data_IF_134312193830
#
_entry.id   IF_134312193830
#
_cell.length_a   1.000
_cell.length_b   1.000
_cell.length_c   1.000
_cell.angle_alpha   90.00
_cell.angle_beta   90.00
_cell.angle_gamma   90.00
#
_symmetry.space_group_name_H-M   'P 1'
#
loop_
_entity.id
_entity.type
_entity.pdbx_description
1 polymer ?
#
# COMPACT_ATOMS: atom_id res chain seq x y z
N UNK A 1 29.69 66.28 -12.72
CA UNK A 1 29.81 65.00 -13.81
C UNK A 1 28.98 64.20 -13.83
N UNK A 2 27.39 64.13 -14.30
CA UNK A 2 26.19 63.75 -14.03
C UNK A 2 26.54 62.24 -15.10
N UNK A 3 25.79 61.20 -14.31
CA UNK A 3 26.02 59.81 -14.96
C UNK A 3 24.26 59.40 -14.37
N UNK A 4 23.49 59.41 -15.39
CA UNK A 4 21.99 59.28 -15.49
C UNK A 4 22.37 57.88 -15.59
N UNK A 5 21.64 57.03 -14.37
CA UNK A 5 20.93 55.83 -13.83
C UNK A 5 19.85 55.22 -15.01
N UNK A 6 19.45 54.63 -16.48
CA UNK A 6 18.67 54.15 -17.12
C UNK A 6 18.03 53.07 -17.08
N UNK A 7 17.02 53.16 -15.90
CA UNK A 7 16.60 51.78 -15.47
C UNK A 7 15.39 51.28 -16.86
N UNK A 8 15.49 49.98 -17.42
CA UNK A 8 14.59 49.72 -18.37
C UNK A 8 12.81 49.80 -18.43
N UNK A 9 12.12 49.96 -19.20
CA UNK A 9 10.67 50.17 -18.90
C UNK A 9 10.30 48.87 -18.72
N UNK A 10 9.28 48.02 -17.90
CA UNK A 10 8.31 46.78 -18.03
C UNK A 10 7.60 47.19 -19.08
N UNK A 11 7.55 46.59 -19.79
CA UNK A 11 6.40 46.54 -21.06
C UNK A 11 5.34 45.64 -20.44
N UNK A 12 3.81 46.11 -20.55
CA UNK A 12 2.94 45.65 -19.62
C UNK A 12 2.12 44.77 -21.11
N UNK A 13 2.18 43.44 -20.86
CA UNK A 13 1.74 41.96 -21.25
C UNK A 13 0.36 42.36 -21.40
N UNK A 14 -0.66 42.75 -22.99
CA UNK A 14 -1.62 42.45 -23.20
C UNK A 14 -2.63 41.31 -22.38
N UNK A 15 -4.31 41.60 -21.53
CA UNK A 15 -4.28 40.52 -21.24
C UNK A 15 -5.22 40.11 -22.35
N UNK A 16 -5.49 38.55 -22.43
CA UNK A 16 -6.06 37.90 -23.70
C UNK A 16 -7.49 38.00 -23.09
N UNK A 17 -7.90 38.73 -24.44
CA UNK A 17 -9.64 38.91 -24.66
C UNK A 17 -10.81 37.72 -23.97
N UNK A 18 -11.70 37.81 -23.22
CA UNK A 18 -12.48 36.83 -22.42
C UNK A 18 -13.27 36.22 -24.23
N UNK A 19 -13.32 36.40 -25.70
CA UNK A 19 -14.14 36.09 -26.58
C UNK A 19 -13.10 35.01 -27.49
N UNK A 20 -11.43 35.19 -27.13
CA UNK A 20 -10.06 34.45 -27.28
C UNK A 20 -10.44 33.17 -26.70
N UNK A 21 -10.84 33.00 -25.69
CA UNK A 21 -11.17 31.82 -24.16
C UNK A 21 -12.12 31.25 -25.28
N UNK A 22 -13.20 31.93 -25.66
CA UNK A 22 -14.29 30.76 -26.22
C UNK A 22 -14.24 30.07 -27.09
N UNK A 23 -13.30 30.86 -28.54
CA UNK A 23 -12.84 29.37 -29.14
C UNK A 23 -11.26 28.98 -29.22
N UNK A 24 -11.06 28.85 -28.50
CA UNK A 24 -10.44 27.48 -27.82
C UNK A 24 -11.42 26.48 -27.08
N UNK A 25 -12.16 27.06 -26.68
CA UNK A 25 -13.48 26.17 -25.89
C UNK A 25 -13.86 24.93 -27.03
N UNK A 26 -13.95 24.80 -28.53
CA UNK A 26 -14.51 24.30 -29.12
C UNK A 26 -13.56 23.17 -30.03
N UNK A 27 -12.07 22.88 -29.08
CA UNK A 27 -11.64 21.79 -29.36
C UNK A 27 -11.39 20.87 -28.76
N UNK A 28 -12.37 20.58 -27.89
CA UNK A 28 -12.62 19.61 -26.64
C UNK A 28 -13.28 18.39 -27.31
N UNK A 29 -13.26 17.79 -28.38
CA UNK A 29 -14.27 16.36 -28.63
C UNK A 29 -13.16 15.27 -28.36
N UNK A 30 -12.24 15.63 -27.56
CA UNK A 30 -11.05 14.76 -26.69
C UNK A 30 -11.85 13.81 -25.88
N UNK A 31 -12.70 14.81 -25.11
CA UNK A 31 -12.80 14.13 -23.70
C UNK A 31 -13.75 12.57 -23.36
N UNK A 32 -14.33 12.10 -24.46
CA UNK A 32 -14.80 11.01 -24.55
C UNK A 32 -14.16 10.27 -24.81
N UNK A 33 -12.69 10.09 -25.47
CA UNK A 33 -11.82 8.51 -25.07
C UNK A 33 -10.90 8.29 -24.00
N UNK A 34 -10.99 9.71 -22.98
CA UNK A 34 -10.04 9.52 -21.72
C UNK A 34 -11.23 8.80 -20.71
N UNK A 35 -12.89 8.88 -20.71
CA UNK A 35 -13.49 8.32 -20.00
C UNK A 35 -14.06 6.81 -20.43
N UNK A 36 -13.58 6.52 -21.55
CA UNK A 36 -13.66 4.93 -22.50
C UNK A 36 -12.13 4.06 -21.40
N UNK A 37 -10.89 5.29 -21.74
CA UNK A 37 -9.74 4.67 -21.34
C UNK A 37 -10.52 3.99 -19.24
N UNK A 38 -10.87 5.04 -18.59
CA UNK A 38 -10.95 5.18 -16.92
C UNK A 38 -12.28 4.10 -17.04
N UNK A 39 -13.44 4.10 -17.73
CA UNK A 39 -14.50 2.87 -17.85
C UNK A 39 -13.88 1.40 -17.73
N UNK A 40 -12.92 1.33 -19.13
CA UNK A 40 -12.60 -0.23 -19.20
C UNK A 40 -11.33 -0.49 -18.63
N UNK A 41 -10.74 0.62 -17.41
CA UNK A 41 -9.90 0.27 -16.49
C UNK A 41 -10.81 -0.50 -15.67
N UNK A 42 -12.37 0.51 -15.25
CA UNK A 42 -12.93 0.05 -14.44
C UNK A 42 -13.69 -1.41 -14.21
N UNK A 43 -13.85 -1.68 -15.72
CA UNK A 43 -14.38 -2.67 -16.08
C UNK A 43 -13.50 -4.02 -16.13
N UNK A 44 -12.26 -4.10 -16.18
CA UNK A 44 -11.24 -4.90 -16.01
C UNK A 44 -10.80 -4.88 -14.72
N UNK A 45 -11.46 -4.50 -13.54
CA UNK A 45 -11.15 -4.52 -12.28
C UNK A 45 -12.64 -4.99 -11.84
N UNK A 46 -13.48 -4.65 -12.36
CA UNK A 46 -14.86 -5.14 -11.76
C UNK A 46 -14.50 -6.62 -11.95
N UNK A 47 -14.22 -7.36 -13.25
CA UNK A 47 -14.11 -8.67 -13.38
C UNK A 47 -13.21 -9.53 -12.67
N UNK A 48 -12.64 -9.07 -12.28
CA UNK A 48 -11.33 -9.91 -10.89
C UNK A 48 -11.82 -10.45 -9.81
N UNK A 49 -12.57 -9.32 -9.28
CA UNK A 49 -12.95 -8.73 -8.37
C UNK A 49 -14.47 -10.32 -7.86
N UNK A 50 -14.59 -11.24 -8.72
CA UNK A 50 -15.51 -12.35 -8.01
C UNK A 50 -14.50 -13.42 -7.62
N UNK A 51 -15.74 -13.85 -5.96
CA UNK A 51 -15.11 -14.80 -5.54
C UNK A 51 -14.36 -15.49 -5.94
N UNK A 52 -13.60 -16.00 -5.83
CA UNK A 52 -12.94 -17.47 -6.80
C UNK A 52 -13.54 -18.76 -5.72
N UNK A 53 -13.83 -19.70 -6.17
CA UNK A 53 -14.61 -20.53 -6.04
C UNK A 53 -13.75 -22.17 -5.98
N UNK A 54 -13.91 -23.07 -5.39
CA UNK A 54 -12.82 -23.93 -4.73
C UNK A 54 -12.83 -24.67 -3.28
N UNK A 55 -11.78 -25.86 -3.23
CA UNK A 55 -11.92 -26.44 -1.89
C UNK A 55 -10.38 -25.51 -1.63
N UNK A 56 -10.53 -24.56 -0.62
CA UNK A 56 -9.25 -24.12 -0.28
C UNK A 56 -9.38 -24.32 1.00
N UNK A 57 -7.97 -23.91 1.86
CA UNK A 57 -7.75 -23.66 3.69
C UNK A 57 -8.61 -22.59 3.82
N UNK A 58 -8.88 -22.54 5.00
CA UNK A 58 -9.97 -21.21 5.39
C UNK A 58 -9.04 -20.54 6.76
N UNK A 59 -8.83 -19.32 7.10
CA UNK A 59 -8.33 -18.87 7.85
C UNK A 59 -9.37 -17.55 8.20
N UNK A 60 -10.11 -17.70 9.46
CA UNK A 60 -11.39 -16.94 10.06
C UNK A 60 -10.80 -15.97 10.59
N UNK A 61 -11.25 -14.56 10.68
CA UNK A 61 -10.73 -13.07 11.38
C UNK A 61 -11.44 -13.84 12.97
N UNK A 62 -10.89 -13.81 13.76
CA UNK A 62 -11.51 -13.97 14.79
C UNK A 62 -10.16 -13.95 15.89
N UNK A 63 -10.46 -13.85 17.38
CA UNK A 63 -9.53 -13.72 18.19
C UNK A 63 -8.73 -14.71 18.50
N UNK A 64 -8.51 -15.93 17.65
CA UNK A 64 -7.97 -16.85 18.00
C UNK A 64 -6.78 -17.07 16.87
N UNK A 65 -7.02 -16.11 15.76
CA UNK A 65 -6.24 -16.23 14.53
C UNK A 65 -6.20 -15.04 14.21
N UNK A 66 -6.22 -13.79 15.49
CA UNK A 66 -5.67 -12.48 14.95
C UNK A 66 -4.75 -11.93 15.56
N UNK A 67 -3.42 -11.16 15.54
CA UNK A 67 -2.91 -10.54 16.23
C UNK A 67 -2.95 -8.71 16.07
N UNK A 68 -3.19 -8.45 17.36
CA UNK A 68 -3.18 -6.79 17.22
C UNK A 68 -2.18 -5.95 17.55
N UNK A 69 -1.66 -4.61 16.77
CA UNK A 69 -0.78 -4.05 17.11
C UNK A 69 0.51 -4.27 16.65
N UNK A 70 1.17 -5.53 15.92
CA UNK A 70 2.23 -6.08 16.53
C UNK A 70 2.90 -6.97 15.55
N UNK A 71 4.26 -6.76 14.88
CA UNK A 71 4.64 -8.15 14.80
C UNK A 71 5.61 -8.98 15.79
N UNK A 72 5.51 -10.08 15.93
CA UNK A 72 6.01 -11.05 16.82
C UNK A 72 6.76 -12.63 16.24
N UNK A 73 7.76 -12.86 15.75
CA UNK A 73 8.15 -14.44 15.31
C UNK A 73 8.38 -14.98 16.24
N UNK A 74 8.36 -14.82 17.32
CA UNK A 74 8.03 -16.02 18.65
C UNK A 74 6.25 -16.69 18.52
N UNK A 75 5.13 -16.13 18.56
CA UNK A 75 4.04 -16.38 17.84
C UNK A 75 4.00 -17.52 17.00
N UNK A 76 3.12 -18.52 18.14
CA UNK A 76 2.92 -19.90 17.16
C UNK A 76 1.92 -19.44 15.60
N UNK A 77 1.80 -20.16 14.84
CA UNK A 77 1.22 -20.26 13.48
C UNK A 77 -0.17 -20.48 13.67
N UNK A 78 -1.15 -19.85 13.09
CA UNK A 78 -2.69 -20.62 13.54
C UNK A 78 -3.02 -21.45 12.35
N UNK A 79 -2.06 -21.52 11.10
CA UNK A 79 -2.32 -22.33 10.03
C UNK A 79 -0.95 -22.38 9.25
N UNK A 80 -0.64 -23.68 8.55
CA UNK A 80 0.21 -24.28 8.29
C UNK A 80 -0.13 -24.67 6.55
N UNK A 81 0.38 -23.90 5.86
CA UNK A 81 0.38 -24.41 4.29
C UNK A 81 1.72 -24.82 3.20
N UNK A 82 1.24 -25.60 2.34
CA UNK A 82 2.51 -26.06 1.72
C UNK A 82 2.78 -24.66 0.45
N UNK A 83 3.77 -24.47 0.24
CA UNK A 83 4.20 -23.59 -0.71
C UNK A 83 2.78 -24.09 -2.10
N UNK A 84 2.35 -22.81 -3.15
CA UNK A 84 1.50 -23.10 -4.27
C UNK A 84 0.13 -23.08 -3.72
N UNK A 85 -0.10 -23.61 -2.20
CA UNK A 85 -1.58 -23.79 -2.01
C UNK A 85 -2.40 -22.78 -1.98
N UNK A 86 -3.59 -22.28 -1.99
CA UNK A 86 -4.44 -21.20 -1.69
C UNK A 86 -5.16 -21.31 -0.76
N UNK A 87 -5.42 -20.09 -0.16
CA UNK A 87 -5.73 -19.61 1.05
C UNK A 87 -7.17 -18.75 0.93
N UNK A 88 -7.81 -18.94 1.97
CA UNK A 88 -9.30 -17.66 2.15
C UNK A 88 -9.00 -17.42 3.37
N UNK A 89 -8.97 -15.89 3.25
CA UNK A 89 -8.35 -15.11 4.62
C UNK A 89 -9.66 -14.07 4.87
N UNK A 90 -10.33 -14.24 6.21
CA UNK A 90 -11.09 -13.23 6.76
C UNK A 90 -10.46 -11.97 7.34
N UNK A 91 -10.35 -10.79 6.99
CA UNK A 91 -9.18 -9.91 8.00
C UNK A 91 -11.01 -9.61 9.43
N UNK A 92 -10.21 -8.14 9.68
CA UNK A 92 -11.11 -7.48 10.94
C UNK A 92 -10.61 -6.20 10.71
N UNK A 93 -10.98 -5.03 10.83
CA UNK A 93 -11.37 -3.66 11.32
C UNK A 93 -10.49 -3.45 12.62
N UNK A 94 -9.65 -2.72 12.20
CA UNK A 94 -8.78 -2.06 13.46
C UNK A 94 -9.36 -2.67 15.09
N UNK A 95 -8.20 -2.79 16.22
CA UNK A 95 -8.99 -2.83 17.39
C UNK A 95 -9.72 -4.01 17.90
N UNK A 96 -9.32 -5.16 16.82
CA UNK A 96 -9.86 -6.50 17.18
C UNK A 96 -11.17 -6.62 16.73
N UNK A 97 -11.56 -5.63 15.43
CA UNK A 97 -13.13 -5.63 14.97
C UNK A 97 -13.87 -4.52 15.61
N UNK A 98 -13.18 -4.03 17.29
CA UNK A 98 -13.76 -2.95 17.73
C UNK A 98 -14.51 -1.77 17.15
N UNK A 99 -13.74 -1.42 15.58
CA UNK A 99 -14.13 -0.59 14.81
C UNK A 99 -15.68 -1.23 13.98
N UNK A 100 -16.49 -0.50 14.47
CA UNK A 100 -18.41 -0.85 13.86
C UNK A 100 -18.91 0.37 13.82
N UNK A 101 -19.91 0.35 13.07
CA UNK A 101 -20.73 1.81 12.87
C UNK A 101 -21.34 1.95 14.03
N UNK A 102 -21.09 3.06 14.31
CA UNK A 102 -21.62 3.87 15.71
C UNK A 102 -20.68 4.17 16.68
N UNK A 103 -19.46 3.77 16.28
CA UNK A 103 -18.11 3.78 17.07
C UNK A 103 -17.79 5.43 16.72
N UNK A 104 -17.32 6.27 17.98
CA UNK A 104 -16.97 7.25 18.19
C UNK A 104 -14.98 7.99 18.54
N UNK A 105 -14.72 9.05 17.68
CA UNK A 105 -14.08 9.48 18.05
C UNK A 105 -13.11 8.50 19.67
N UNK A 106 -13.76 9.52 20.72
CA UNK A 106 -13.59 9.19 21.86
C UNK A 106 -13.57 7.35 22.60
N UNK A 107 -14.25 6.57 21.75
CA UNK A 107 -13.85 5.50 21.39
C UNK A 107 -12.79 5.03 21.11
N UNK A 108 -12.61 5.22 19.60
CA UNK A 108 -11.23 5.07 19.19
C UNK A 108 -10.21 5.10 20.01
N UNK A 109 -10.03 6.58 20.40
CA UNK A 109 -8.66 6.77 21.52
C UNK A 109 -8.94 5.93 22.96
N UNK A 110 -9.82 5.59 23.56
CA UNK A 110 -10.24 4.68 24.60
C UNK A 110 -9.37 3.53 24.37
N UNK A 111 -9.76 2.72 23.23
CA UNK A 111 -9.34 1.32 22.74
C UNK A 111 -8.47 1.01 22.31
N UNK A 112 -7.56 2.27 21.49
CA UNK A 112 -6.29 2.24 21.79
C UNK A 112 -5.05 2.68 22.59
N UNK A 113 -5.87 3.52 23.74
CA UNK A 113 -4.99 3.52 24.91
C UNK A 113 -4.68 2.16 25.78
N UNK A 114 -6.16 0.95 25.62
CA UNK A 114 -5.78 0.03 25.89
C UNK A 114 -4.80 -1.22 25.32
N UNK A 115 -4.85 -1.05 23.92
CA UNK A 115 -3.43 -1.48 22.85
C UNK A 115 -2.20 -1.08 23.19
N UNK A 116 -2.26 0.34 23.54
CA UNK A 116 -0.89 0.89 24.33
C UNK A 116 -0.53 -0.13 25.16
N UNK A 117 -1.42 0.18 26.32
CA UNK A 117 -1.19 -0.47 27.46
C UNK A 117 -0.97 -2.05 27.21
N UNK A 118 -1.38 -2.75 27.06
CA UNK A 118 -1.01 -3.66 26.69
C UNK A 118 0.39 -4.69 25.85
N UNK A 119 0.77 -3.59 25.10
CA UNK A 119 1.91 -3.87 24.31
C UNK A 119 2.85 -2.34 24.72
N UNK A 120 3.42 -2.04 25.99
CA UNK A 120 3.93 -1.19 26.31
C UNK A 120 5.42 -1.65 25.75
N UNK A 121 6.03 -2.56 25.34
CA UNK A 121 7.14 -2.59 24.69
C UNK A 121 7.06 -2.95 22.92
N UNK A 122 6.15 -2.10 22.42
CA UNK A 122 6.30 -2.74 21.19
C UNK A 122 7.32 -1.50 20.79
N UNK A 123 8.37 -1.48 19.79
CA UNK A 123 9.01 -0.78 19.37
C UNK A 123 8.76 -0.71 17.87
N UNK A 124 9.62 0.64 17.40
CA UNK A 124 9.90 1.29 15.88
C UNK A 124 10.52 -0.28 15.68
N UNK A 125 10.46 -0.31 14.06
CA UNK A 125 11.40 -0.71 13.36
C UNK A 125 12.93 0.02 13.51
N UNK A 126 13.94 -1.32 13.60
CA UNK A 126 15.57 -0.30 13.31
C UNK A 126 15.22 0.53 12.22
N UNK A 127 16.60 1.12 12.53
CA UNK A 127 17.07 2.25 11.49
C UNK A 127 17.49 1.36 10.83
N UNK A 128 17.66 2.01 9.64
CA UNK A 128 18.00 0.99 8.44
C UNK A 128 19.58 1.28 8.37
N UNK A 129 20.26 1.48 8.48
CA UNK A 129 21.48 2.47 8.66
C UNK A 129 22.39 1.14 10.05
N UNK A 130 21.52 1.23 11.00
CA UNK A 130 22.45 0.44 12.31
C UNK A 130 21.65 -0.28 12.53
N UNK A 131 20.30 -1.01 12.17
CA UNK A 131 19.46 -2.08 12.34
C UNK A 131 18.97 -1.86 14.08
N UNK A 132 19.25 -0.92 14.53
CA UNK A 132 18.77 -1.29 15.82
C UNK A 132 18.13 0.29 16.05
N UNK A 133 17.08 -0.26 16.82
CA UNK A 133 15.57 0.64 17.48
C UNK A 133 16.00 0.69 19.28
N UNK A 134 15.77 1.76 19.65
CA UNK A 134 16.05 2.30 20.82
C UNK A 134 14.29 2.59 21.36
N UNK A 135 14.02 3.01 20.45
CA UNK A 135 12.12 3.74 20.21
C UNK A 135 11.25 2.77 20.70
N UNK A 136 10.61 2.95 21.79
CA UNK A 136 9.35 2.12 21.83
C UNK A 136 8.07 2.77 21.77
N UNK A 137 7.10 2.49 21.16
CA UNK A 137 6.29 3.49 20.82
C UNK A 137 4.88 3.11 20.88
N UNK A 138 4.97 1.65 21.02
CA UNK A 138 3.54 0.65 21.71
C UNK A 138 2.95 -0.14 20.72
N UNK A 139 2.25 -0.75 20.75
CA UNK A 139 1.43 -1.54 19.41
C UNK A 139 0.69 -1.29 19.04
N UNK A 140 0.87 -0.45 17.23
CA UNK A 140 -0.52 0.06 16.28
C UNK A 140 -2.12 -0.49 16.44
N UNK A 141 -3.07 0.36 15.91
CA UNK A 141 -4.21 -0.11 15.61
C UNK A 141 -4.49 -1.22 14.57
N UNK A 142 -3.82 -2.10 14.25
CA UNK A 142 -4.13 -2.89 12.92
C UNK A 142 -4.31 -4.19 13.59
N UNK A 143 -4.99 -4.96 13.06
CA UNK A 143 -5.97 -6.11 13.44
C UNK A 143 -5.12 -7.23 12.22
N UNK A 144 -3.96 -7.94 12.35
CA UNK A 144 -3.86 -8.73 11.37
C UNK A 144 -3.73 -10.24 11.26
N UNK A 145 -4.74 -11.08 10.80
CA UNK A 145 -4.87 -12.59 10.66
C UNK A 145 -3.85 -12.88 10.21
N UNK A 146 -3.17 -14.03 10.67
CA UNK A 146 -1.91 -14.95 11.06
C UNK A 146 -1.25 -15.28 12.39
N UNK A 147 -0.32 -15.45 12.86
CA UNK A 147 0.58 -15.49 11.37
C UNK A 147 0.72 -17.34 10.83
N UNK A 148 0.62 -17.25 9.69
CA UNK A 148 0.36 -18.40 8.99
C UNK A 148 1.81 -19.14 8.12
N UNK A 149 2.38 -20.33 8.57
CA UNK A 149 3.34 -21.29 8.17
C UNK A 149 3.43 -21.32 7.17
N UNK A 150 4.56 -21.39 6.00
CA UNK A 150 4.57 -21.27 4.68
C UNK A 150 5.85 -22.65 4.65
N UNK A 151 4.94 -23.84 4.57
CA UNK A 151 6.37 -24.84 4.34
C UNK A 151 7.57 -24.96 3.64
N UNK A 152 8.77 -25.12 4.26
CA UNK A 152 10.14 -25.03 2.75
C UNK A 152 10.29 -23.99 3.30
N UNK A 153 9.87 -22.56 3.73
CA UNK A 153 10.14 -21.63 3.31
C UNK A 153 11.48 -20.96 4.33
N UNK A 154 12.74 -20.44 4.00
CA UNK A 154 13.84 -20.56 4.61
C UNK A 154 14.25 -18.86 4.05
N UNK A 155 14.52 -18.51 5.41
CA UNK A 155 15.10 -17.36 5.20
C UNK A 155 16.25 -16.40 4.02
N UNK A 156 16.26 -15.92 3.45
CA UNK A 156 16.74 -15.57 1.91
C UNK A 156 16.14 -16.02 0.47
N UNK A 157 15.08 -16.64 0.86
CA UNK A 157 13.70 -17.02 0.22
C UNK A 157 12.99 -15.70 -0.35
N UNK A 158 11.89 -15.86 -1.55
CA UNK A 158 10.88 -14.85 -1.83
C UNK A 158 9.88 -15.68 -1.37
N UNK A 159 8.58 -14.88 -0.91
CA UNK A 159 7.32 -15.31 -0.93
C UNK A 159 6.64 -14.91 -2.21
N UNK A 160 6.21 -15.38 -3.09
CA UNK A 160 5.29 -15.07 -4.28
C UNK A 160 3.88 -15.19 -3.49
N UNK A 161 3.19 -13.62 -3.60
CA UNK A 161 1.42 -13.92 -3.32
C UNK A 161 0.90 -13.09 -4.48
N UNK A 162 0.07 -13.91 -4.77
CA UNK A 162 -0.95 -14.11 -5.65
C UNK A 162 -2.82 -13.60 -5.23
N UNK A 163 -2.49 -12.53 -5.17
CA UNK A 163 -3.58 -11.87 -5.11
C UNK A 163 -4.75 -11.94 -5.90
N UNK A 164 -6.01 -13.55 -5.46
CA UNK A 164 -6.40 -13.86 -6.69
C UNK A 164 -7.50 -13.30 -6.19
N UNK A 165 -8.75 -12.89 -5.45
CA UNK A 165 -9.73 -12.23 -5.39
C UNK A 165 -9.85 -11.49 -3.68
N UNK A 166 -10.63 -10.52 -3.76
CA UNK A 166 -10.81 -9.14 -2.97
C UNK A 166 -12.38 -9.16 -2.70
N UNK A 167 -12.87 -9.65 -1.73
CA UNK A 167 -14.28 -9.72 -1.33
C UNK A 167 -14.65 -8.53 0.22
N UNK A 168 -14.81 -7.42 -0.17
CA UNK A 168 -14.96 -6.12 1.07
C UNK A 168 -16.12 -6.31 2.04
N UNK A 169 -16.37 -5.96 3.03
CA UNK A 169 -17.02 -5.75 3.93
C UNK A 169 -18.01 -4.41 3.49
N UNK A 170 -19.47 -4.47 3.90
CA UNK A 170 -20.27 -3.81 3.53
C UNK A 170 -20.36 -2.41 4.45
N UNK A 171 -19.50 -1.91 4.96
CA UNK A 171 -19.13 -1.14 6.03
C UNK A 171 -17.66 -0.81 5.93
N UNK A 172 -17.14 0.70 5.55
CA UNK A 172 -16.32 1.31 5.88
C UNK A 172 -16.08 2.48 6.82
N UNK A 173 -15.27 2.98 7.02
CA UNK A 173 -14.80 4.26 8.03
C UNK A 173 -13.64 4.90 7.13
N UNK A 174 -13.54 6.29 7.68
CA UNK A 174 -12.29 6.98 7.62
C UNK A 174 -12.44 7.41 9.04
N UNK A 175 -10.98 8.18 9.34
CA UNK A 175 -10.63 8.69 10.96
C UNK A 175 -10.11 9.45 10.58
N UNK A 176 -10.49 10.97 11.44
CA UNK A 176 -9.35 11.65 11.48
C UNK A 176 -8.71 11.30 12.92
N UNK A 177 -7.56 11.52 13.44
CA UNK A 177 -7.53 11.53 14.79
C UNK A 177 -7.58 12.94 15.33
N UNK A 178 -7.85 13.02 16.76
CA UNK A 178 -8.09 14.12 17.35
C UNK A 178 -6.13 14.37 18.11
N UNK A 179 -6.09 15.69 17.61
CA UNK A 179 -4.73 16.01 17.68
C UNK A 179 -4.09 16.13 19.32
N UNK A 180 -4.97 16.54 20.06
CA UNK A 180 -4.83 16.42 21.51
C UNK A 180 -4.56 14.96 22.28
N UNK A 181 -4.83 13.66 21.57
CA UNK A 181 -4.27 12.30 22.02
C UNK A 181 -2.91 11.97 20.79
N UNK A 182 -3.41 12.43 19.15
CA UNK A 182 -2.00 12.05 18.36
C UNK A 182 -2.40 12.89 17.48
N UNK A 183 -0.90 13.21 16.88
CA UNK A 183 -0.52 14.33 15.59
C UNK A 183 0.18 13.86 14.90
N UNK A 184 -0.85 12.82 14.24
CA UNK A 184 -0.93 12.02 13.17
C UNK A 184 -1.40 12.36 11.74
N UNK A 185 -1.17 12.29 10.92
CA UNK A 185 -1.72 12.89 9.23
C UNK A 185 -0.62 13.74 8.75
N UNK A 186 -0.76 14.57 7.55
CA UNK A 186 -0.05 15.33 7.42
C UNK A 186 -0.37 16.53 7.33
N UNK A 187 -1.08 16.80 7.89
CA UNK A 187 -1.46 18.55 8.23
C UNK A 187 -2.57 18.38 9.88
N UNK A 188 -1.89 17.30 11.08
CA UNK A 188 -2.71 17.74 12.37
C UNK A 188 -2.81 19.17 12.94
N UNK A 189 -1.95 19.97 12.70
CA UNK A 189 -2.13 21.64 12.94
C UNK A 189 -3.03 21.94 12.65
N UNK A 190 -3.86 22.07 11.37
CA UNK A 190 -4.49 23.02 10.64
C UNK A 190 -5.99 21.93 10.68
N UNK A 191 -6.25 20.50 11.06
CA UNK A 191 -7.09 19.51 11.33
C UNK A 191 -7.40 19.07 13.22
N UNK A 192 -7.31 19.33 14.01
CA UNK A 192 -6.79 19.00 15.40
C UNK A 192 -8.33 18.43 15.69
N UNK A 193 -9.58 18.80 15.16
CA UNK A 193 -10.47 18.07 15.42
C UNK A 193 -10.69 16.66 15.13
N UNK A 194 -10.90 15.41 16.13
CA UNK A 194 -11.39 13.91 15.90
C UNK A 194 -12.34 13.53 15.26
N UNK A 195 -12.64 12.91 13.98
CA UNK A 195 -14.07 12.61 13.34
C UNK A 195 -13.52 10.96 13.07
N UNK A 196 -14.60 10.38 13.27
CA UNK A 196 -14.84 9.14 12.74
C UNK A 196 -15.89 9.04 11.87
N UNK A 197 -16.17 8.89 10.41
CA UNK A 197 -16.93 8.94 9.36
C UNK A 197 -17.29 7.49 8.89
N UNK A 198 -18.95 6.85 9.03
CA UNK A 198 -19.25 5.66 8.48
C UNK A 198 -19.83 6.01 7.04
N UNK A 199 -19.54 5.08 6.50
CA UNK A 199 -19.96 4.79 4.61
C UNK A 199 -20.43 3.16 4.70
N UNK A 200 -21.67 3.33 3.97
CA UNK A 200 -21.93 2.07 3.85
C UNK A 200 -21.46 1.86 2.18
N UNK A 201 -21.08 0.56 1.91
CA UNK A 201 -20.41 0.02 0.41
C UNK A 201 -21.67 -0.05 -0.27
N UNK A 202 -21.58 -0.07 -1.73
CA UNK A 202 -22.06 -0.25 -2.93
C UNK A 202 -21.67 -1.00 -3.22
N UNK A 203 -21.74 -2.70 -3.09
CA UNK A 203 -21.27 -3.57 -3.42
C UNK A 203 -21.39 -4.07 -4.87
N UNK A 204 -22.52 -3.57 -5.65
CA UNK A 204 -22.82 -3.94 -6.74
C UNK A 204 -22.03 -2.66 -7.60
N UNK A 205 -21.73 -1.65 -7.03
CA UNK A 205 -21.43 -0.66 -7.93
C UNK A 205 -19.91 -0.01 -7.48
N UNK A 206 -19.69 -1.52 -6.95
CA UNK A 206 -18.05 -0.72 -6.24
C UNK A 206 -17.43 0.34 -5.91
N UNK A 207 -18.69 1.21 -4.94
CA UNK A 207 -18.41 3.03 -5.04
C UNK A 207 -19.47 2.48 -3.68
N UNK A 208 -18.63 3.91 -2.94
CA UNK A 208 -19.45 4.89 -1.66
C UNK A 208 -19.88 6.29 -1.87
N UNK A 209 -20.85 6.20 -1.31
CA UNK A 209 -21.70 8.26 -1.33
C UNK A 209 -20.52 9.12 -0.43
N UNK A 210 -19.89 9.71 -0.57
CA UNK A 210 -18.94 10.30 0.45
C UNK A 210 -19.69 11.81 0.77
N UNK A 211 -20.38 12.24 -0.16
CA UNK A 211 -21.48 13.41 0.22
C UNK A 211 -22.57 13.64 -0.37
N UNK A 212 -23.20 14.58 -0.82
CA UNK A 212 -24.38 14.68 -1.75
C UNK A 212 -24.01 14.98 -2.74
N UNK A 213 -24.16 14.38 -4.16
CA UNK A 213 -23.47 14.17 -5.42
C UNK A 213 -22.19 13.97 -5.29
N UNK A 214 -21.43 13.55 -4.65
CA UNK A 214 -20.15 12.78 -4.58
C UNK A 214 -20.23 11.17 -4.54
N UNK A 215 -19.64 10.50 -5.48
CA UNK A 215 -19.53 8.95 -5.00
C UNK A 215 -17.70 8.32 -5.53
N UNK A 216 -17.49 8.07 -4.35
CA UNK A 216 -15.81 7.76 -4.85
C UNK A 216 -15.82 5.78 -5.03
N UNK A 217 -15.36 5.66 -6.22
CA UNK A 217 -14.87 3.93 -6.68
C UNK A 217 -13.96 3.35 -5.28
N UNK A 218 -14.45 2.13 -4.92
CA UNK A 218 -13.69 1.11 -4.29
C UNK A 218 -12.54 0.73 -4.76
N UNK A 219 -11.82 0.30 -4.67
CA UNK A 219 -10.68 -0.31 -5.20
C UNK A 219 -10.02 -1.21 -4.34
N UNK A 220 -10.67 -2.65 -3.66
CA UNK A 220 -9.63 -2.72 -2.17
C UNK A 220 -8.58 -3.99 -2.71
N UNK A 221 -7.92 -3.43 -1.71
CA UNK A 221 -6.25 -3.81 -1.31
C UNK A 221 -5.81 -3.79 0.41
N UNK A 222 -5.13 -4.80 0.26
CA UNK A 222 -4.64 -5.19 2.10
C UNK A 222 -3.65 -3.42 2.06
N UNK A 223 -3.92 -2.82 2.83
CA UNK A 223 -2.78 -1.74 3.01
C UNK A 223 -1.67 -2.29 4.36
N UNK A 224 -1.75 -3.42 5.30
CA UNK A 224 -0.96 -4.20 5.91
C UNK A 224 -0.88 -5.53 5.18
N UNK A 225 0.43 -5.93 5.03
CA UNK A 225 0.73 -7.21 4.08
C UNK A 225 1.82 -7.63 4.24
N UNK A 226 2.69 -8.82 4.85
CA UNK A 226 3.69 -9.50 5.19
C UNK A 226 3.88 -10.52 5.84
N UNK A 227 5.26 -10.71 5.89
CA UNK A 227 6.11 -11.14 7.03
C UNK A 227 6.88 -11.26 8.43
N UNK A 228 7.19 -12.17 9.16
CA UNK A 228 7.47 -11.49 10.65
C UNK A 228 9.49 -11.14 10.07
N UNK A 229 9.50 -10.47 11.18
CA UNK A 229 10.76 -10.07 11.23
C UNK A 229 11.58 -10.80 12.17
N UNK A 230 12.99 -10.64 11.37
CA UNK A 230 14.27 -11.75 12.05
C UNK A 230 14.09 -11.22 13.38
N UNK A 231 14.23 -10.07 14.04
CA UNK A 231 14.64 -9.85 15.09
C UNK A 231 13.82 -10.02 16.08
N UNK A 232 13.75 -10.61 17.38
CA UNK A 232 13.08 -10.30 18.53
C UNK A 232 12.47 -9.76 18.96
N UNK A 233 11.69 -10.01 19.51
CA UNK A 233 10.81 -8.94 20.42
C UNK A 233 9.33 -8.66 19.70
N UNK A 234 8.34 -7.72 20.16
CA UNK A 234 7.28 -7.28 19.71
C UNK A 234 7.60 -5.67 18.94
N UNK A 235 7.73 -5.74 17.32
CA UNK A 235 7.76 -4.49 16.45
C UNK A 235 6.29 -4.05 16.32
N UNK A 236 6.10 -2.42 16.00
CA UNK A 236 4.71 -2.23 15.80
C UNK A 236 4.09 -2.57 14.51
N UNK A 237 2.73 -2.50 14.13
CA UNK A 237 2.69 -2.65 13.04
C UNK A 237 2.03 -1.40 11.85
N UNK A 238 2.42 -0.48 12.88
CA UNK A 238 2.46 0.81 11.93
C UNK A 238 3.18 1.26 10.70
N UNK A 239 4.50 1.18 11.20
CA UNK A 239 5.49 1.26 9.98
C UNK A 239 5.53 0.23 8.50
N UNK A 240 5.67 0.39 7.84
CA UNK A 240 6.39 -0.21 6.28
C UNK A 240 7.89 -0.55 6.48
N UNK A 241 8.58 -1.35 6.10
CA UNK A 241 9.85 -2.10 6.07
C UNK A 241 10.01 -3.06 4.97
N UNK A 242 10.97 -3.61 5.22
CA UNK A 242 11.84 -4.63 4.80
C UNK A 242 10.89 -5.99 4.58
N UNK A 243 9.87 -6.40 5.35
CA UNK A 243 8.80 -7.59 5.30
C UNK A 243 7.75 -6.92 4.93
N UNK A 244 7.65 -6.34 3.93
CA UNK A 244 6.20 -5.44 3.43
C UNK A 244 6.05 -4.91 4.60
N UNK A 245 4.63 -4.78 5.57
CA UNK A 245 4.35 -4.60 6.51
C UNK A 245 2.86 -3.90 6.04
N UNK A 246 3.02 -2.27 6.89
CA UNK A 246 1.87 -1.42 6.44
C UNK A 246 2.09 -0.64 5.41
N UNK A 247 2.11 -1.14 3.98
CA UNK A 247 2.64 -0.01 2.59
C UNK A 247 1.92 0.42 2.25
N UNK A 248 0.93 0.16 2.06
CA UNK A 248 -0.66 0.97 1.88
C UNK A 248 -0.51 1.38 0.53
N UNK A 249 -0.20 0.31 0.21
CA UNK A 249 -0.22 0.13 -1.62
C UNK A 249 -1.00 -0.28 -2.55
N UNK A 250 -1.81 1.23 -3.15
CA UNK A 250 -3.32 0.81 -3.73
C UNK A 250 -2.92 0.11 -4.87
N UNK A 251 -2.13 -0.10 -5.64
CA UNK A 251 -1.97 -0.99 -6.66
C UNK A 251 -1.94 -2.58 -6.41
N UNK A 252 -1.90 -2.82 -5.02
CA UNK A 252 -1.62 -4.45 -4.54
C UNK A 252 -3.57 -4.69 -4.50
N UNK A 253 -4.36 -4.59 -5.54
CA UNK A 253 -5.10 -5.14 -5.73
C UNK A 253 -5.54 -6.87 -6.24
N UNK A 254 -7.32 -6.77 -6.43
CA UNK A 254 -6.84 -8.23 -7.15
C UNK A 254 -6.74 -8.42 -8.49
N UNK A 255 -5.66 -9.60 -8.66
CA UNK A 255 -5.47 -9.72 -10.63
C UNK A 255 -3.63 -8.95 -10.04
N UNK A 256 -3.32 -9.13 -8.80
CA UNK A 256 -1.83 -8.39 -8.69
C UNK A 256 -0.68 -9.82 -8.06
N UNK A 257 0.45 -9.59 -8.30
CA UNK A 257 1.86 -10.46 -7.17
C UNK A 257 2.15 -9.39 -7.07
N UNK A 258 2.16 -9.92 -5.52
CA UNK A 258 3.52 -8.91 -4.20
C UNK A 258 4.37 -10.31 -4.20
N UNK A 259 6.01 -9.70 -3.82
CA UNK A 259 7.01 -10.65 -3.59
C UNK A 259 7.52 -10.07 -2.26
N UNK A 260 7.41 -10.89 -1.25
CA UNK A 260 8.16 -10.49 0.25
C UNK A 260 9.32 -11.04 0.28
N UNK A 261 10.09 -10.63 0.69
CA UNK A 261 11.33 -11.40 1.31
C UNK A 261 11.00 -12.24 2.67
N UNK A 262 11.81 -13.71 2.69
CA UNK A 262 11.36 -14.21 4.34
C UNK A 262 12.99 -14.15 4.87
N UNK A 263 12.41 -14.25 6.23
CA UNK A 263 13.07 -13.85 7.11
C UNK A 263 13.41 -14.51 8.14
N UNK A 264 12.50 -15.36 8.51
CA UNK A 264 12.28 -16.44 9.51
C UNK A 264 11.68 -17.86 8.81
N UNK A 265 12.14 -18.48 9.37
CA UNK A 265 11.42 -20.11 8.96
C UNK A 265 10.40 -20.28 8.48
N UNK A 266 9.53 -20.78 7.54
CA UNK A 266 8.24 -20.47 6.90
C UNK A 266 7.20 -19.00 7.08
N UNK A 267 8.34 -17.71 6.66
CA UNK A 267 8.11 -16.42 6.55
C UNK A 267 6.61 -16.37 7.73
N UNK A 268 6.08 -16.84 8.04
CA UNK A 268 5.15 -16.57 8.90
C UNK A 268 4.21 -15.69 8.44
N UNK A 269 3.28 -15.24 7.44
CA UNK A 269 2.55 -14.50 7.41
C UNK A 269 1.44 -13.72 8.14
N UNK A 270 1.32 -12.55 7.51
CA UNK A 270 0.11 -11.58 7.88
C UNK A 270 -0.45 -11.30 7.12
N UNK A 271 -1.42 -10.63 7.40
CA UNK A 271 -2.10 -9.29 6.77
C UNK A 271 -3.66 -9.03 7.34
N UNK A 272 -4.14 -7.81 7.11
CA UNK A 272 -4.99 -7.20 7.73
C UNK A 272 -5.01 -5.77 7.47
N UNK A 273 -5.51 -4.50 7.97
CA UNK A 273 -5.80 -3.60 7.50
C UNK A 273 -6.33 -3.05 6.56
N UNK A 274 -7.33 -3.60 5.71
CA UNK A 274 -8.28 -3.96 4.86
C UNK A 274 -8.56 -2.45 3.93
N UNK A 275 -8.13 -1.66 3.23
CA UNK A 275 -8.32 -0.29 2.83
C UNK A 275 -9.23 -0.67 1.46
N UNK A 276 -10.35 0.01 1.46
CA UNK A 276 -11.67 0.02 -0.10
C UNK A 276 -11.06 1.10 -0.56
N UNK A 277 -10.49 1.73 -0.40
CA UNK A 277 -10.37 3.07 -1.09
C UNK A 277 -9.00 3.94 -0.85
N UNK A 278 -8.22 4.81 -1.46
CA UNK A 278 -7.07 5.60 -0.81
C UNK A 278 -6.66 6.43 -1.69
N UNK A 279 -6.05 7.59 -2.40
CA UNK A 279 -5.42 8.86 -2.67
C UNK A 279 -3.77 8.21 -2.49
N UNK A 280 -3.18 9.00 -3.00
CA UNK A 280 -1.57 8.80 -3.16
C UNK A 280 -1.44 9.56 -1.79
N UNK A 281 -0.61 9.10 -1.02
CA UNK A 281 -0.16 9.92 0.49
C UNK A 281 -0.49 9.79 1.22
N UNK A 282 -2.32 9.20 1.59
CA UNK A 282 -2.75 8.45 2.79
C UNK A 282 -3.21 9.90 4.04
N UNK A 283 -3.49 11.09 3.44
CA UNK A 283 -2.95 12.30 3.98
C UNK A 283 -3.83 12.74 5.16
N UNK A 284 -4.53 11.81 5.95
CA UNK A 284 -5.04 12.61 6.81
C UNK A 284 -5.14 11.29 7.78
N UNK A 285 -4.22 10.41 8.04
CA UNK A 285 -3.38 9.02 8.50
C UNK A 285 -4.83 7.91 7.78
N UNK A 286 -5.84 7.72 7.44
CA UNK A 286 -6.06 6.62 7.04
C UNK A 286 -6.74 6.73 6.00
N UNK A 287 -6.73 5.24 5.17
CA UNK A 287 -8.20 5.16 3.83
C UNK A 287 -9.45 5.20 4.24
N UNK A 288 -10.03 4.45 3.07
CA UNK A 288 -11.51 3.86 3.31
C UNK A 288 -10.87 2.89 3.97
N UNK A 289 -11.19 2.95 5.53
CA UNK A 289 -10.80 1.75 6.34
C UNK A 289 -12.00 0.69 6.58
N UNK A 290 -11.71 -0.77 6.26
CA UNK A 290 -12.37 -2.04 6.13
C UNK A 290 -12.34 -3.29 7.08
N UNK A 291 -12.89 -4.07 6.09
CA UNK A 291 -12.54 -5.13 6.44
C UNK A 291 -12.61 -6.14 5.32
N UNK A 292 -12.45 -7.31 4.78
CA UNK A 292 -12.71 -8.35 3.85
C UNK A 292 -13.53 -9.34 4.55
N UNK A 293 -14.74 -9.84 3.76
CA UNK A 293 -15.64 -11.11 3.71
C UNK A 293 -14.46 -11.90 3.77
N UNK A 294 -13.71 -12.12 2.23
CA UNK A 294 -12.77 -12.75 1.94
C UNK A 294 -11.65 -11.92 0.97
N UNK A 295 -10.57 -12.70 1.70
CA UNK A 295 -9.22 -12.42 0.80
C UNK A 295 -8.90 -13.75 0.24
N UNK A 296 -8.80 -13.97 -1.49
CA UNK A 296 -8.12 -14.79 -1.49
C UNK A 296 -6.71 -15.07 -2.29
N UNK A 297 -5.85 -16.00 -1.44
CA UNK A 297 -4.16 -15.73 -2.17
C UNK A 297 -4.11 -17.37 -2.50
N UNK A 298 -2.63 -17.28 -3.39
CA UNK A 298 -1.77 -18.53 -3.45
C UNK A 298 -0.76 -17.31 -3.32
N UNK A 299 -0.13 -18.73 -2.58
CA UNK A 299 1.34 -18.03 -1.60
C UNK A 299 2.73 -19.64 -2.14
N UNK A 300 2.78 -18.81 -2.72
CA UNK A 300 4.29 -19.62 -3.77
C UNK A 300 5.78 -19.20 -3.22
N UNK A 301 6.53 -20.48 -2.47
CA UNK A 301 7.76 -20.20 -2.79
C UNK A 301 9.14 -19.86 -3.47
N UNK A 302 9.47 -18.98 -3.32
CA UNK A 302 10.65 -18.53 -4.70
C UNK A 302 12.24 -18.47 -4.08
N UNK A 303 13.05 -20.01 -4.40
CA UNK A 303 14.20 -20.19 -3.85
C UNK A 303 15.26 -19.93 -4.86
N UNK A 304 14.59 -19.47 -6.19
CA UNK A 304 15.28 -18.26 -7.18
C UNK A 304 15.19 -16.96 -7.07
N UNK A 305 14.53 -16.62 -6.76
CA UNK A 305 14.79 -14.91 -6.23
C UNK A 305 15.19 -14.53 -5.25
N UNK A 306 15.78 -14.79 -4.18
CA UNK A 306 16.31 -14.15 -2.92
C UNK A 306 17.36 -13.40 -3.57
N UNK A 307 18.17 -13.85 -4.38
CA UNK A 307 19.51 -13.00 -4.76
C UNK A 307 19.05 -11.89 -5.70
N UNK A 308 18.02 -11.63 -6.65
CA UNK A 308 17.48 -10.91 -7.51
C UNK A 308 17.51 -9.86 -7.02
N UNK A 309 15.83 -9.66 -6.05
CA UNK A 309 15.41 -8.39 -5.31
C UNK A 309 15.17 -9.07 -3.56
N UNK A 310 16.40 -8.14 -2.68
CA UNK A 310 15.87 -8.40 -1.13
C UNK A 310 14.89 -7.53 -0.62
N UNK A 311 14.06 -6.95 -1.42
CA UNK A 311 13.01 -5.76 -0.63
C UNK A 311 11.49 -6.37 -1.30
N UNK A 312 10.45 -5.70 -0.99
CA UNK A 312 9.48 -6.08 -0.62
C UNK A 312 8.94 -5.39 -2.81
N UNK A 313 8.51 -6.25 -4.13
CA UNK A 313 8.17 -5.56 -5.20
C UNK A 313 6.90 -6.43 -5.55
N UNK A 314 6.44 -5.84 -6.34
CA UNK A 314 5.05 -6.21 -6.99
C UNK A 314 5.09 -6.43 -8.63
N UNK A 315 3.74 -6.88 -9.06
CA UNK A 315 3.66 -6.96 -10.54
C UNK A 315 2.10 -7.04 -10.52
N UNK A 316 2.19 -6.11 -11.81
CA UNK A 316 0.44 -5.70 -12.05
C UNK A 316 0.42 -6.26 -13.59
N UNK A 317 -0.70 -6.37 -14.15
CA UNK A 317 -0.87 -6.51 -15.64
C UNK A 317 0.05 -5.75 -16.66
N UNK A 318 0.18 -4.64 -15.87
CA UNK A 318 0.32 -3.29 -16.98
C UNK A 318 2.32 -3.09 -16.09
N UNK A 319 2.18 -2.98 -15.02
CA UNK A 319 3.54 -2.27 -14.36
C UNK A 319 4.52 -3.39 -13.72
N UNK A 320 5.72 -3.30 -13.76
CA UNK A 320 6.49 -4.00 -12.35
C UNK A 320 6.76 -2.31 -11.23
N UNK A 321 6.59 -3.07 -10.07
CA UNK A 321 6.70 -1.84 -8.79
C UNK A 321 7.89 -1.85 -8.28
N UNK A 322 8.39 -1.40 -7.68
CA UNK A 322 9.59 -1.68 -6.62
C UNK A 322 8.97 -0.28 -5.75
N UNK A 323 9.64 -0.76 -4.21
CA UNK A 323 9.16 0.04 -3.14
C UNK A 323 10.26 0.65 -2.10
N UNK A 324 9.95 2.09 -1.32
CA UNK A 324 11.29 2.37 -0.57
C UNK A 324 10.35 3.42 0.45
N UNK A 325 10.88 2.69 1.61
CA UNK A 325 10.45 2.85 2.71
C UNK A 325 11.39 3.59 3.62
N UNK A 326 11.23 4.59 4.38
CA UNK A 326 12.12 5.80 5.01
C UNK A 326 11.76 6.75 5.65
N UNK A 327 11.78 6.96 6.97
CA UNK A 327 11.28 7.92 7.93
C UNK A 327 11.43 9.75 7.15
N UNK A 328 12.45 9.59 6.32
CA UNK A 328 12.63 10.63 5.52
C UNK A 328 12.14 10.77 4.12
N UNK A 329 11.33 11.45 3.45
CA UNK A 329 10.25 11.33 2.31
C UNK A 329 11.79 10.97 1.23
N UNK A 330 13.06 11.65 1.01
CA UNK A 330 13.58 11.63 -0.41
C UNK A 330 14.60 10.42 -0.03
N UNK A 331 14.92 10.18 1.06
CA UNK A 331 15.42 8.63 1.14
C UNK A 331 14.71 7.43 0.69
N UNK A 332 13.39 7.96 1.45
CA UNK A 332 12.33 6.83 0.43
C UNK A 332 12.37 6.80 -0.87
N UNK A 333 11.87 7.85 -1.27
CA UNK A 333 12.19 8.37 -3.05
C UNK A 333 13.44 7.27 -3.74
N UNK A 334 15.15 7.82 -3.26
CA UNK A 334 15.91 7.17 -3.31
C UNK A 334 16.50 5.43 -3.68
N UNK A 335 15.42 5.17 -2.54
CA UNK A 335 15.42 3.48 -2.13
C UNK A 335 14.55 3.10 -3.56
N UNK A 336 13.38 3.65 -3.40
CA UNK A 336 12.45 3.00 -4.32
C UNK A 336 13.17 3.36 -6.10
N UNK A 337 13.48 4.45 -6.09
CA UNK A 337 14.86 4.30 -7.27
C UNK A 337 15.71 3.43 -7.29
N UNK A 338 16.75 3.33 -6.30
CA UNK A 338 17.76 2.28 -6.39
C UNK A 338 17.13 0.91 -6.75
N UNK A 339 16.48 0.47 -6.18
CA UNK A 339 15.50 -1.10 -6.47
C UNK A 339 14.92 -0.96 -7.89
N UNK A 340 14.24 0.08 -8.34
CA UNK A 340 13.80 0.06 -9.98
C UNK A 340 14.87 -0.20 -10.65
N UNK A 341 16.63 0.43 -10.69
CA UNK A 341 17.41 0.90 -11.05
C UNK A 341 17.85 -1.03 -10.81
N UNK A 342 17.81 -1.43 -9.62
CA UNK A 342 18.31 -2.84 -9.37
C UNK A 342 17.90 -4.00 -10.12
N UNK A 343 16.10 -3.84 -10.33
CA UNK A 343 15.19 -4.56 -10.92
C UNK A 343 15.51 -4.29 -12.41
N UNK A 344 15.30 -3.46 -12.89
CA UNK A 344 16.01 -3.17 -14.41
C UNK A 344 17.12 -3.98 -14.71
N UNK A 345 18.29 -3.55 -14.13
CA UNK A 345 19.22 -4.65 -14.79
C UNK A 345 19.62 -6.37 -14.39
N UNK A 346 18.64 -6.42 -13.51
CA UNK A 346 18.53 -8.17 -12.85
C UNK A 346 17.77 -8.38 -14.26
N UNK A 347 16.59 -7.76 -14.37
CA UNK A 347 15.40 -8.28 -14.73
C UNK A 347 15.42 -8.43 -16.32
N UNK A 348 15.86 -7.27 -16.57
CA UNK A 348 15.89 -6.83 -18.16
C UNK A 348 17.38 -6.97 -18.90
N UNK A 349 18.41 -6.67 -17.79
CA UNK A 349 19.72 -6.56 -18.23
C UNK A 349 20.31 -5.36 -18.80
N UNK A 350 19.05 -4.24 -18.30
CA UNK A 350 20.59 -2.84 -18.41
C UNK A 350 22.00 -2.65 -17.67
N UNK A 351 22.33 -2.02 -18.68
CA UNK A 351 23.49 -1.54 -18.02
C UNK A 351 23.30 -0.21 -17.02
N UNK A 352 24.02 0.13 -16.13
CA UNK A 352 23.78 1.16 -14.64
C UNK A 352 23.17 2.41 -15.38
N UNK A 353 24.14 3.12 -16.29
CA UNK A 353 23.27 4.41 -16.80
C UNK A 353 21.97 4.90 -17.49
N UNK A 354 21.93 3.58 -18.59
CA UNK A 354 21.05 2.99 -19.44
C UNK A 354 19.62 2.89 -17.79
N UNK A 355 19.38 2.01 -16.99
CA UNK A 355 18.66 1.89 -16.13
C UNK A 355 18.31 3.20 -15.41
N UNK A 356 19.38 4.21 -14.66
CA UNK A 356 19.59 5.31 -14.30
C UNK A 356 18.40 6.21 -15.55
N UNK A 357 18.96 6.45 -16.49
CA UNK A 357 18.40 7.30 -17.34
C UNK A 357 16.79 6.55 -17.48
N UNK A 358 16.56 5.50 -17.66
CA UNK A 358 15.33 4.97 -17.64
C UNK A 358 13.96 5.42 -16.99
N UNK A 359 15.04 5.17 -15.74
CA UNK A 359 13.89 5.87 -14.44
C UNK A 359 13.56 7.39 -14.67
N UNK A 360 14.40 7.75 -14.84
CA UNK A 360 14.11 9.48 -15.16
C UNK A 360 12.79 9.88 -16.40
N UNK A 361 13.42 9.07 -17.36
CA UNK A 361 12.31 9.00 -18.57
C UNK A 361 11.06 8.17 -18.55
N UNK A 362 11.02 7.52 -17.79
CA UNK A 362 9.79 6.33 -18.01
C UNK A 362 9.05 5.76 -16.82
N UNK A 363 10.03 6.00 -15.37
CA UNK A 363 8.90 5.72 -14.28
C UNK A 363 8.47 6.67 -13.47
N UNK A 364 7.48 6.46 -13.21
CA UNK A 364 6.85 7.26 -12.54
C UNK A 364 6.95 7.11 -10.87
N UNK A 365 7.06 7.93 -10.20
CA UNK A 365 7.62 7.84 -8.59
C UNK A 365 5.94 8.63 -7.50
N UNK A 366 5.25 7.54 -7.35
CA UNK A 366 4.47 7.92 -6.58
C UNK A 366 4.69 8.03 -5.15
N UNK A 367 3.65 8.77 -4.74
CA UNK A 367 4.01 9.07 -2.83
C UNK A 367 2.71 7.78 -2.52
N UNK A 368 3.33 6.53 -1.93
CA UNK A 368 2.60 5.54 -1.40
C UNK A 368 1.57 5.98 -0.02
N UNK A 369 2.08 6.42 1.20
CA UNK A 369 1.46 7.41 1.95
C UNK A 369 2.66 8.23 2.75
N UNK A 370 2.57 9.20 3.43
CA UNK A 370 3.32 10.51 4.59
C UNK A 370 3.19 10.36 5.47
N UNK A 371 2.29 8.99 6.29
CA UNK A 371 1.75 9.03 7.66
C UNK A 371 2.09 8.18 8.58
N UNK A 372 2.58 7.21 8.17
CA UNK A 372 2.99 5.98 8.94
C UNK A 372 4.21 5.93 9.84
N UNK A 373 5.06 6.74 10.15
CA UNK A 373 6.23 7.18 10.74
C UNK A 373 7.40 7.19 9.75
N UNK A 374 7.30 5.64 9.18
CA UNK A 374 8.16 5.49 7.33
C UNK A 374 6.97 5.68 6.49
N UNK A 375 7.60 7.03 5.65
CA UNK A 375 7.28 7.45 4.63
C UNK A 375 7.01 6.11 3.35
N UNK A 376 6.31 6.11 2.66
CA UNK A 376 6.48 4.96 1.88
C UNK A 376 6.47 5.83 0.00
N UNK A 377 7.57 5.29 -0.65
CA UNK A 377 7.25 5.68 -2.11
C UNK A 377 7.40 4.18 -2.88
N UNK A 378 6.61 4.13 -3.93
CA UNK A 378 6.65 2.79 -5.07
C UNK A 378 6.99 3.58 -6.41
N UNK A 379 7.70 2.84 -6.79
CA UNK A 379 7.96 3.32 -8.92
C UNK A 379 7.53 2.41 -9.74
N UNK A 380 6.91 2.89 -10.53
CA UNK A 380 5.62 2.37 -11.42
C UNK A 380 6.69 1.92 -12.88
N UNK A 381 7.05 0.80 -12.87
CA UNK A 381 8.17 0.46 -13.94
C UNK A 381 6.89 0.11 -15.50
N UNK A 382 7.01 0.79 -16.38
CA UNK A 382 5.33 0.29 -17.49
C UNK A 382 6.35 -0.50 -18.15
N UNK A 383 5.85 -2.24 -18.17
CA UNK A 383 6.02 -2.89 -19.45
C UNK A 383 5.70 -3.16 -20.70
N UNK A 384 4.80 -2.29 -20.96
CA UNK A 384 4.46 -2.02 -22.22
C UNK A 384 5.79 -1.58 -23.19
N UNK A 385 6.92 -0.55 -22.52
CA UNK A 385 7.34 -0.06 -23.23
C UNK A 385 8.82 -1.20 -23.32
N UNK A 386 9.01 -2.54 -23.13
CA UNK A 386 9.69 -3.44 -23.34
C UNK A 386 9.24 -4.02 -24.37
N UNK A 387 9.54 -3.95 -25.89
CA UNK A 387 8.62 -4.07 -26.88
C UNK A 387 9.90 -5.36 -27.38
N UNK A 388 10.96 -5.48 -27.32
CA UNK A 388 11.76 -6.68 -27.76
C UNK A 388 11.04 -7.95 -27.87
N UNK A 389 11.27 -9.12 -28.55
CA UNK A 389 10.51 -10.29 -28.58
C UNK A 389 11.10 -11.04 -27.23
N UNK A 390 12.24 -10.77 -27.15
CA UNK A 390 13.05 -11.14 -25.79
C UNK A 390 12.48 -10.82 -24.59
N UNK A 391 11.75 -10.37 -24.25
CA UNK A 391 11.16 -9.20 -23.29
C UNK A 391 9.68 -9.67 -23.09
N UNK A 392 9.32 -10.53 -24.01
CA UNK A 392 7.77 -10.88 -24.05
C UNK A 392 7.34 -11.82 -22.65
N UNK A 393 8.39 -12.97 -22.75
CA UNK A 393 8.14 -13.49 -21.40
C UNK A 393 8.79 -13.52 -19.94
N UNK A 394 9.56 -12.50 -20.06
CA UNK A 394 10.11 -11.23 -19.05
C UNK A 394 8.54 -10.43 -18.82
N UNK A 395 7.96 -10.26 -19.39
CA UNK A 395 6.48 -9.08 -18.92
C UNK A 395 5.78 -9.72 -18.43
N UNK A 396 5.53 -11.06 -18.14
CA UNK A 396 4.61 -11.85 -17.58
C UNK A 396 4.38 -11.18 -16.19
N UNK A 397 3.59 -11.38 -15.79
CA UNK A 397 2.25 -11.54 -14.51
C UNK A 397 4.09 -11.71 -13.07
N UNK A 398 4.11 -12.89 -13.12
CA UNK A 398 4.81 -13.68 -12.68
C UNK A 398 6.46 -14.18 -13.38
N UNK A 399 7.40 -13.87 -12.21
CA UNK A 399 8.23 -14.02 -12.46
C UNK A 399 8.96 -15.08 -12.38
#
# INVERSE_FOLDING_TARGET
>A
MDSRDESPSVEQSDGIDRRTMLKYGAALAGGMVLNQLAVSNSEAASSKNKEVTGKFKTLPGNDATTTEGYWDNSREPVLTMNSGEVVKIETRRHLKGGMKPGVTTQDWMRMYKEVIARTPDAAFFPDPKTGVTTRKVGGGHHTLTGPIHINGAEPGDMLQIELLSIVADDWAFNLNPETSFMKLGLLPEDYPNGRVTWYKIDQKRMKFKFLPGVEIPIRPFPGTIGVELPEKGMWSNVPPGKHGGNMDNKELVAGTVLYLPVHVPGARFKTGDSHLAQGDGEVNLNALEGAFKSFTLRITVRKDLGDVIAEPFASTPTHWITMGFHTDMLESTKIATRNAIKFLKTHYGMGDLDAYAFCSMAVDLHVTQVVDLAKGIHAMIPKAYFVGKEFAKKNTLLL
#
